data_IF_838390129816
#
_entry.id   IF_838390129816
#
_cell.length_a   1.000
_cell.length_b   1.000
_cell.length_c   1.000
_cell.angle_alpha   90.00
_cell.angle_beta   90.00
_cell.angle_gamma   90.00
#
_symmetry.space_group_name_H-M   'P 1'
#
loop_
_entity.id
_entity.type
_entity.pdbx_description
1 polymer ?
#
# COMPACT_ATOMS: atom_id res chain seq x y z
N UNK A 1 -2.71 43.80 27.67
CA UNK A 1 -1.56 42.85 27.93
C UNK A 1 -2.51 41.20 28.14
N UNK A 2 -3.51 41.13 28.65
CA UNK A 2 -4.16 39.97 28.39
C UNK A 2 -4.64 39.30 27.10
N UNK A 3 -5.28 40.40 26.73
CA UNK A 3 -6.09 39.94 25.44
C UNK A 3 -4.71 39.72 24.06
N UNK A 4 -3.96 40.26 23.82
CA UNK A 4 -3.19 40.01 23.24
C UNK A 4 -2.32 38.75 22.93
N UNK A 5 -2.09 38.10 23.97
CA UNK A 5 -1.35 36.69 24.68
C UNK A 5 -2.27 35.46 23.99
N UNK A 6 -4.04 35.95 24.31
CA UNK A 6 -5.27 35.14 24.14
C UNK A 6 -5.41 34.91 22.66
N UNK A 7 -5.03 35.74 21.77
CA UNK A 7 -5.48 35.84 20.54
C UNK A 7 -4.16 35.15 19.73
N UNK A 8 -3.02 35.82 20.33
CA UNK A 8 -1.58 34.71 19.42
C UNK A 8 -2.06 33.04 20.01
N UNK A 9 -2.56 32.46 20.95
CA UNK A 9 -2.53 31.02 21.76
C UNK A 9 -3.59 30.95 20.48
N UNK A 10 -5.10 32.00 20.10
CA UNK A 10 -5.67 31.19 19.24
C UNK A 10 -5.16 31.04 17.89
N UNK A 11 -4.20 31.87 17.47
CA UNK A 11 -3.38 32.15 16.13
C UNK A 11 -2.88 30.57 16.07
N UNK A 12 -1.77 30.45 17.10
CA UNK A 12 -1.44 28.92 17.04
C UNK A 12 -2.07 27.84 17.05
N UNK A 13 -2.99 27.73 18.08
CA UNK A 13 -3.92 26.78 17.62
C UNK A 13 -4.43 26.71 16.54
N UNK A 14 -4.91 27.11 15.23
CA UNK A 14 -5.69 27.63 14.35
C UNK A 14 -4.49 27.40 13.01
N UNK A 15 -3.14 27.49 13.23
CA UNK A 15 -1.96 27.06 12.51
C UNK A 15 -1.67 25.86 12.62
N UNK A 16 -1.51 25.41 13.89
CA UNK A 16 -1.58 23.38 13.91
C UNK A 16 -2.51 23.02 13.41
N UNK A 17 -3.60 23.43 13.24
CA UNK A 17 -5.18 22.62 12.90
C UNK A 17 -4.72 22.58 11.35
N UNK A 18 -4.43 24.09 10.70
CA UNK A 18 -4.69 24.14 9.27
C UNK A 18 -3.33 22.95 8.65
N UNK A 19 -2.08 23.29 9.52
CA UNK A 19 -1.00 22.15 9.30
C UNK A 19 -1.02 20.83 9.20
N UNK A 20 -1.78 20.54 10.34
CA UNK A 20 -2.73 19.07 10.61
C UNK A 20 -3.08 18.73 9.07
N UNK A 21 -4.28 19.62 9.09
CA UNK A 21 -5.55 19.20 7.82
C UNK A 21 -4.68 19.05 6.39
N UNK A 22 -3.50 19.63 6.00
CA UNK A 22 -3.19 20.21 4.74
C UNK A 22 -1.52 18.91 4.57
N UNK A 23 -1.45 18.55 5.96
CA UNK A 23 -0.26 17.20 5.98
C UNK A 23 -0.92 16.11 5.71
N UNK A 24 -2.07 15.74 6.42
CA UNK A 24 -2.90 14.98 6.38
C UNK A 24 -4.19 14.32 4.98
N UNK A 25 -3.10 13.22 4.40
CA UNK A 25 -3.73 12.76 2.90
C UNK A 25 -5.23 11.97 3.70
N UNK A 26 -4.95 11.77 4.35
CA UNK A 26 -6.85 11.17 5.05
C UNK A 26 -7.72 12.54 4.99
N UNK A 27 -7.46 13.44 5.22
CA UNK A 27 -7.96 14.81 5.47
C UNK A 27 -8.93 15.30 4.14
N UNK A 28 -7.82 15.36 2.94
CA UNK A 28 -7.87 15.92 2.14
C UNK A 28 -8.78 15.00 0.93
N UNK A 29 -8.73 13.84 1.18
CA UNK A 29 -9.19 12.75 0.03
C UNK A 29 -10.15 11.96 0.52
N UNK A 30 -10.88 12.40 1.91
CA UNK A 30 -12.47 12.01 2.16
C UNK A 30 -13.49 12.36 1.77
N UNK A 31 -13.58 13.97 1.76
CA UNK A 31 -14.96 14.32 0.83
C UNK A 31 -15.35 14.01 -0.53
N UNK A 32 -14.04 13.33 -1.39
CA UNK A 32 -13.84 13.01 -2.28
C UNK A 32 -14.44 11.38 -2.52
N UNK A 33 -14.71 10.50 -1.58
CA UNK A 33 -15.34 9.27 -1.02
C UNK A 33 -16.89 9.29 -1.66
N UNK A 34 -17.29 10.42 -1.46
CA UNK A 34 -18.52 11.03 -1.27
C UNK A 34 -20.27 10.54 -2.31
N UNK A 35 -18.68 10.36 -4.03
CA UNK A 35 -19.66 10.16 -4.78
C UNK A 35 -19.06 8.83 -5.46
N UNK A 36 -20.63 8.16 -5.91
CA UNK A 36 -20.94 6.56 -6.00
C UNK A 36 -19.62 6.30 -7.54
N UNK A 37 -19.39 7.59 -8.40
CA UNK A 37 -18.37 6.90 -9.28
C UNK A 37 -16.93 7.58 -9.14
N UNK A 38 -16.79 7.90 -8.31
CA UNK A 38 -15.53 8.44 -7.68
C UNK A 38 -14.24 7.29 -7.82
N UNK A 39 -13.16 7.26 -8.15
CA UNK A 39 -12.32 6.06 -8.23
C UNK A 39 -12.12 5.55 -7.19
N UNK A 40 -12.31 6.31 -6.12
CA UNK A 40 -11.98 5.56 -4.43
C UNK A 40 -12.92 4.81 -4.28
N UNK A 41 -14.78 4.68 -4.89
CA UNK A 41 -15.64 3.61 -4.77
C UNK A 41 -15.45 2.53 -5.37
N UNK A 42 -14.88 3.09 -7.19
CA UNK A 42 -13.96 1.74 -7.46
C UNK A 42 -13.22 0.83 -7.59
N UNK A 43 -12.43 1.58 -7.06
CA UNK A 43 -10.99 0.74 -6.24
C UNK A 43 -11.01 0.07 -5.04
N UNK A 44 -12.35 0.78 -4.51
CA UNK A 44 -12.87 0.21 -2.89
C UNK A 44 -13.45 -1.03 -3.44
N UNK A 45 -14.88 -0.88 -4.16
CA UNK A 45 -15.28 -2.42 -4.63
C UNK A 45 -14.37 -3.29 -5.71
N UNK A 46 -13.28 -2.91 -6.31
CA UNK A 46 -12.70 -4.16 -6.67
C UNK A 46 -11.91 -4.60 -5.58
N UNK A 47 -11.13 -3.90 -4.99
CA UNK A 47 -10.36 -4.53 -3.68
C UNK A 47 -11.41 -5.37 -2.78
N UNK A 48 -12.44 -4.76 -2.27
CA UNK A 48 -13.35 -5.69 -1.41
C UNK A 48 -13.78 -6.59 -1.98
N UNK A 49 -14.51 -7.04 -3.05
CA UNK A 49 -14.38 -7.61 -4.17
C UNK A 49 -13.63 -9.02 -3.68
N UNK A 50 -12.60 -8.91 -4.18
CA UNK A 50 -11.70 -9.28 -3.99
C UNK A 50 -11.21 -10.71 -2.95
N UNK A 51 -11.25 -9.37 -1.79
CA UNK A 51 -10.92 -9.89 -0.41
C UNK A 51 -12.42 -11.33 0.05
N UNK A 52 -14.06 -10.88 -0.23
CA UNK A 52 -14.97 -11.59 0.00
C UNK A 52 -15.32 -12.82 -1.04
N UNK A 53 -14.78 -12.51 -2.10
CA UNK A 53 -15.14 -13.76 -3.26
C UNK A 53 -13.84 -14.75 -3.59
N UNK A 54 -12.97 -13.68 -2.47
CA UNK A 54 -11.13 -14.65 -2.57
C UNK A 54 -10.52 -14.71 -4.41
N UNK A 55 -10.94 -13.79 -5.01
CA UNK A 55 -10.74 -13.72 -6.34
C UNK A 55 -9.15 -12.80 -6.35
N UNK A 56 -8.54 -13.10 -7.54
CA UNK A 56 -7.15 -12.87 -7.62
C UNK A 56 -7.40 -11.69 -8.90
N UNK A 57 -7.23 -10.23 -8.43
CA UNK A 57 -7.33 -8.91 -9.20
C UNK A 57 -5.96 -8.32 -9.30
N UNK A 58 -5.79 -7.54 -10.38
CA UNK A 58 -4.42 -6.67 -10.71
C UNK A 58 -4.83 -5.36 -11.21
N UNK A 59 -4.46 -4.03 -10.89
CA UNK A 59 -5.10 -3.51 -11.16
C UNK A 59 -4.00 -1.93 -11.19
N UNK A 60 -3.84 -1.37 -12.08
CA UNK A 60 -2.96 -0.10 -12.77
C UNK A 60 -3.28 0.75 -12.65
N UNK A 61 -3.21 2.13 -10.88
CA UNK A 61 -3.40 2.83 -11.43
C UNK A 61 -2.33 3.72 -11.90
N UNK A 62 -2.99 4.46 -12.90
CA UNK A 62 -2.44 5.30 -13.24
C UNK A 62 -2.58 6.96 -13.89
N UNK A 63 -1.75 8.21 -14.26
CA UNK A 63 -1.75 9.34 -14.42
C UNK A 63 -0.77 10.08 -13.50
N UNK A 64 -0.92 11.79 -14.05
CA UNK A 64 0.42 12.52 -13.20
C UNK A 64 1.15 12.26 -12.03
N UNK A 65 2.29 12.46 -11.48
CA UNK A 65 2.59 12.37 -10.10
C UNK A 65 2.34 14.13 -9.57
N UNK A 66 1.91 13.86 -8.50
CA UNK A 66 0.86 14.28 -7.25
C UNK A 66 -0.48 14.49 -6.97
N UNK A 67 -1.25 13.78 -8.56
CA UNK A 67 -2.46 13.00 -8.63
C UNK A 67 -3.15 12.69 -7.39
N UNK A 68 -2.69 12.61 -6.61
CA UNK A 68 -2.92 11.64 -5.05
C UNK A 68 -3.59 9.75 -5.27
N UNK A 69 -3.16 9.64 -6.08
CA UNK A 69 -2.97 7.99 -6.29
C UNK A 69 -2.81 7.41 -5.23
N UNK A 70 -1.73 7.74 -4.80
CA UNK A 70 -1.61 7.14 -3.59
C UNK A 70 -2.21 7.26 -2.44
N UNK A 71 -2.58 8.23 -2.06
CA UNK A 71 -3.45 8.93 -1.39
C UNK A 71 -4.68 8.16 -1.14
N UNK A 72 -5.75 7.78 -2.25
CA UNK A 72 -7.04 7.43 -2.39
C UNK A 72 -6.42 5.62 -2.18
N UNK A 73 -5.40 5.20 -2.49
CA UNK A 73 -5.03 3.74 -2.25
C UNK A 73 -5.15 3.43 -0.76
N UNK A 74 -4.30 4.29 0.03
CA UNK A 74 -4.26 4.92 1.43
C UNK A 74 -5.41 4.79 2.03
N UNK A 75 -6.58 5.71 1.63
CA UNK A 75 -7.78 5.43 2.01
C UNK A 75 -8.53 4.07 1.94
N UNK A 76 -8.56 3.77 0.93
CA UNK A 76 -8.78 2.21 0.32
C UNK A 76 -8.73 1.24 1.66
N UNK A 77 -7.17 0.74 1.75
CA UNK A 77 -7.08 0.51 2.06
C UNK A 77 -7.00 0.68 3.88
N UNK A 78 -7.15 1.58 4.03
CA UNK A 78 -7.06 2.00 5.59
C UNK A 78 -8.33 1.70 6.08
N UNK A 79 -9.70 1.89 4.92
CA UNK A 79 -11.15 1.33 5.69
C UNK A 79 -11.71 -0.03 5.49
N UNK A 80 -10.48 -0.72 4.23
CA UNK A 80 -10.85 -2.41 4.52
C UNK A 80 -9.99 -2.76 5.35
N UNK A 81 -8.71 -2.33 6.08
CA UNK A 81 -8.13 -3.14 6.95
C UNK A 81 -9.02 -2.84 8.72
N UNK A 82 -9.91 -2.09 8.27
CA UNK A 82 -10.51 -1.84 9.72
C UNK A 82 -11.91 -2.45 9.38
N UNK A 83 -12.46 -2.81 8.25
CA UNK A 83 -13.77 -4.14 8.10
C UNK A 83 -13.40 -5.20 8.30
N UNK A 84 -12.01 -5.10 7.71
CA UNK A 84 -11.07 -7.19 7.65
C UNK A 84 -9.57 -7.38 7.82
N UNK A 85 -9.34 -6.58 9.48
CA UNK A 85 -8.31 -6.83 9.93
C UNK A 85 -7.19 -7.99 10.41
N UNK A 86 -7.82 -9.27 10.57
CA UNK A 86 -7.22 -10.58 10.04
C UNK A 86 -6.84 -11.34 8.96
N UNK A 87 -8.05 -10.88 7.86
CA UNK A 87 -8.04 -11.79 6.63
C UNK A 87 -7.40 -10.61 5.31
N UNK A 88 -6.86 -9.58 5.48
CA UNK A 88 -6.08 -8.97 4.90
C UNK A 88 -4.26 -8.72 5.30
N UNK A 89 -3.41 -8.81 4.28
CA UNK A 89 -1.96 -8.63 4.64
C UNK A 89 -1.84 -7.78 3.40
N UNK A 90 -0.78 -6.50 3.70
CA UNK A 90 -0.77 -5.46 2.93
C UNK A 90 0.74 -5.99 2.39
N UNK A 91 1.64 -5.76 1.74
CA UNK A 91 2.88 -6.30 1.16
C UNK A 91 3.32 -4.91 0.35
N UNK A 92 4.44 -4.39 0.49
CA UNK A 92 4.88 -2.87 -0.15
C UNK A 92 6.25 -2.89 -0.84
N UNK A 93 6.16 -3.02 -1.86
CA UNK A 93 7.18 -2.29 -2.65
C UNK A 93 7.67 -1.47 -3.35
N UNK A 94 8.91 -0.71 -3.02
CA UNK A 94 8.85 0.39 -3.85
C UNK A 94 10.25 -0.01 -4.81
N UNK A 95 9.71 0.35 -6.43
CA UNK A 95 10.82 0.04 -7.76
C UNK A 95 12.14 1.16 -7.58
N UNK A 96 12.29 1.98 -6.78
CA UNK A 96 13.52 2.44 -6.42
C UNK A 96 14.52 1.62 -5.85
N UNK A 97 13.73 1.21 -4.49
CA UNK A 97 14.46 0.70 -3.17
C UNK A 97 14.57 -1.10 -3.72
N UNK A 98 13.73 -1.65 -4.63
CA UNK A 98 13.64 -3.42 -4.76
C UNK A 98 13.63 -3.10 -6.41
N UNK A 99 14.47 -2.53 -7.21
CA UNK A 99 15.27 -2.76 -8.51
C UNK A 99 15.33 -4.13 -9.15
N UNK A 100 16.72 -4.84 -7.72
CA UNK A 100 16.74 -6.09 -8.02
C UNK A 100 15.82 -6.96 -7.62
N UNK A 101 15.52 -7.89 -8.45
CA UNK A 101 14.81 -9.06 -7.77
C UNK A 101 14.87 -10.08 -6.56
N UNK A 102 16.10 -10.02 -6.55
CA UNK A 102 16.50 -10.61 -4.84
C UNK A 102 16.53 -9.92 -3.39
N UNK A 103 16.65 -8.36 -3.84
CA UNK A 103 16.13 -7.57 -3.06
C UNK A 103 14.52 -7.80 -2.67
N UNK A 104 13.83 -7.34 -3.90
CA UNK A 104 12.68 -7.58 -3.37
C UNK A 104 11.75 -8.62 -3.09
N UNK A 105 12.14 -10.24 -3.37
CA UNK A 105 12.16 -11.21 -2.67
C UNK A 105 12.20 -11.55 -1.26
N UNK A 106 13.47 -10.50 -0.96
CA UNK A 106 13.62 -10.74 0.33
C UNK A 106 12.79 -9.84 1.59
N UNK A 107 12.50 -8.66 0.81
CA UNK A 107 11.59 -7.70 1.08
C UNK A 107 10.23 -8.12 1.81
N UNK A 108 9.74 -8.99 0.82
CA UNK A 108 8.29 -9.79 0.18
C UNK A 108 8.67 -10.40 1.27
N UNK A 109 9.44 -11.48 1.45
CA UNK A 109 9.67 -12.91 3.05
C UNK A 109 9.80 -12.01 4.36
N UNK A 110 10.57 -11.09 4.52
CA UNK A 110 10.93 -10.32 5.73
C UNK A 110 9.12 -9.73 6.18
N UNK A 111 8.25 -8.83 4.82
CA UNK A 111 7.25 -8.51 5.24
C UNK A 111 6.19 -9.64 5.72
N UNK A 112 6.08 -10.42 5.00
CA UNK A 112 5.14 -11.73 5.27
C UNK A 112 5.21 -12.44 6.92
N UNK A 113 6.78 -12.55 6.96
CA UNK A 113 6.99 -13.09 8.18
C UNK A 113 6.70 -12.35 9.34
N UNK A 114 6.60 -11.12 9.18
CA UNK A 114 6.23 -9.92 10.09
C UNK A 114 5.10 -9.57 10.50
N UNK A 115 4.04 -10.02 9.34
CA UNK A 115 2.56 -10.08 9.45
C UNK A 115 2.45 -11.48 9.86
N UNK A 116 2.90 -12.46 9.67
CA UNK A 116 2.61 -13.92 10.02
C UNK A 116 3.26 -14.56 11.47
N UNK A 117 4.01 -13.48 12.04
CA UNK A 117 5.05 -13.47 13.02
C UNK A 117 5.70 -14.57 13.46
N UNK A 118 6.37 -15.10 11.75
CA UNK A 118 7.45 -16.18 11.73
C UNK A 118 8.90 -15.47 11.25
N UNK A 119 9.91 -16.52 11.90
CA UNK A 119 10.71 -16.01 11.75
C UNK A 119 11.87 -15.45 10.71
N UNK A 120 11.92 -14.74 10.28
CA UNK A 120 13.17 -14.28 8.84
C UNK A 120 13.97 -14.59 9.17
N UNK A 121 14.65 -15.67 8.27
CA UNK A 121 16.27 -15.86 7.62
C UNK A 121 16.78 -14.94 6.93
N UNK A 122 17.74 -14.13 7.68
CA UNK A 122 18.30 -13.04 6.54
C UNK A 122 19.44 -13.96 5.56
N UNK A 123 19.84 -15.15 5.92
CA UNK A 123 20.72 -16.34 5.50
C UNK A 123 20.46 -16.69 4.32
N UNK A 124 19.05 -17.00 4.09
CA UNK A 124 18.19 -17.83 3.23
C UNK A 124 18.47 -17.24 1.73
N UNK A 125 18.84 -18.19 0.78
CA UNK A 125 19.13 -18.77 -0.07
C UNK A 125 17.96 -17.57 -1.41
N UNK A 126 18.35 -17.24 -2.39
CA UNK A 126 17.22 -16.95 -3.14
C UNK A 126 16.06 -18.36 -3.58
N UNK A 127 16.51 -19.44 -3.69
CA UNK A 127 15.32 -20.16 -4.40
C UNK A 127 14.74 -20.77 -2.87
N UNK A 128 15.22 -20.48 -1.25
CA UNK A 128 14.87 -20.52 -0.10
C UNK A 128 13.32 -19.87 -0.06
N UNK A 129 14.17 -18.43 -0.24
CA UNK A 129 12.67 -17.29 -0.07
C UNK A 129 11.81 -17.83 -1.27
N UNK A 130 12.06 -18.35 -2.05
CA UNK A 130 11.19 -18.47 -3.49
C UNK A 130 9.82 -19.31 -3.27
N UNK A 131 10.83 -20.70 -2.67
CA UNK A 131 9.91 -21.75 -2.17
C UNK A 131 9.20 -21.37 -0.39
N UNK A 132 9.53 -20.48 0.32
CA UNK A 132 8.87 -19.99 1.32
C UNK A 132 7.60 -19.05 0.93
N UNK A 133 7.92 -18.46 0.17
CA UNK A 133 7.28 -17.23 -0.72
C UNK A 133 6.06 -18.39 -1.00
N UNK A 134 6.16 -19.55 -2.05
CA UNK A 134 5.15 -20.17 -2.34
C UNK A 134 4.15 -20.72 -1.46
N UNK A 135 4.87 -21.63 -0.26
CA UNK A 135 4.37 -21.75 0.47
C UNK A 135 3.69 -21.56 1.88
N UNK A 136 3.68 -19.94 1.47
CA UNK A 136 3.23 -19.08 2.68
C UNK A 136 1.94 -18.74 2.14
N UNK A 137 1.81 -18.27 0.31
CA UNK A 137 0.66 -17.89 -0.42
C UNK A 137 -0.61 -18.91 -0.42
N UNK A 138 0.13 -20.63 -0.66
CA UNK A 138 -0.64 -21.52 -0.33
C UNK A 138 -1.61 -21.36 1.19
N UNK A 139 -0.59 -21.59 1.87
CA UNK A 139 -1.42 -21.54 3.47
C UNK A 139 -2.56 -20.21 3.68
N UNK A 140 -2.21 -18.72 3.26
CA UNK A 140 -2.80 -17.96 3.09
C UNK A 140 -3.54 -18.38 2.63
N UNK A 141 -4.06 -18.82 1.46
CA UNK A 141 -5.20 -18.96 0.20
C UNK A 141 -6.23 -20.43 1.06
N UNK A 142 -5.69 -21.10 1.53
CA UNK A 142 -6.39 -22.20 2.72
C UNK A 142 -7.01 -21.46 3.53
N UNK A 143 -5.90 -20.17 4.72
CA UNK A 143 -6.42 -19.75 5.76
C UNK A 143 -7.56 -18.12 5.24
N UNK A 144 -8.20 -18.28 3.96
CA UNK A 144 -8.55 -17.12 3.56
C UNK A 144 -8.34 -16.26 3.68
N UNK A 145 -7.00 -15.94 3.72
CA UNK A 145 -6.44 -14.64 3.68
C UNK A 145 -6.07 -14.03 2.54
N UNK A 146 -6.26 -12.79 2.55
CA UNK A 146 -6.40 -11.71 0.73
C UNK A 146 -4.39 -11.34 1.39
N UNK A 147 -3.69 -11.50 0.41
CA UNK A 147 -2.28 -11.09 0.60
C UNK A 147 -2.51 -9.82 -0.81
N UNK A 148 -2.47 -8.61 0.02
CA UNK A 148 -2.40 -7.32 -1.44
C UNK A 148 -0.50 -6.92 -1.38
N UNK A 149 -0.82 -6.74 -2.87
CA UNK A 149 0.55 -6.41 -2.84
C UNK A 149 0.43 -5.21 -4.05
N UNK A 150 1.08 -4.02 -2.71
CA UNK A 150 1.70 -2.68 -3.78
C UNK A 150 3.14 -2.66 -3.91
N UNK A 151 2.55 -1.95 -5.50
CA UNK A 151 4.35 -2.13 -6.31
C UNK A 151 3.99 -0.11 -6.23
N UNK A 152 5.08 0.69 -6.01
CA UNK A 152 4.94 1.72 -6.27
C UNK A 152 5.97 1.74 -7.41
N UNK A 153 6.09 2.83 -7.90
CA UNK A 153 7.36 3.41 -9.03
C UNK A 153 7.51 1.98 -9.80
N UNK A 154 5.81 1.19 -10.71
CA UNK A 154 6.07 0.06 -10.91
C UNK A 154 6.88 0.16 -12.52
N UNK A 155 6.87 1.14 -12.57
CA UNK A 155 8.22 1.32 -14.12
C UNK A 155 9.04 0.73 -14.14
N UNK A 156 10.04 0.85 -12.69
CA UNK A 156 11.53 0.33 -12.49
C UNK A 156 11.32 -1.54 -12.44
N UNK A 157 9.90 -1.52 -12.02
CA UNK A 157 9.97 -3.19 -11.89
C UNK A 157 9.49 -3.72 -13.63
N UNK A 158 9.23 -2.85 -14.63
CA UNK A 158 8.92 -3.52 -15.70
C UNK A 158 10.17 -3.23 -16.66
N UNK A 159 11.34 -2.55 -15.96
CA UNK A 159 12.30 -2.50 -16.79
C UNK A 159 13.33 -3.00 -16.99
N UNK A 160 12.96 -4.24 -16.16
CA UNK A 160 14.30 -5.60 -16.46
C UNK A 160 13.94 -5.97 -18.26
N UNK A 161 15.05 -6.02 -18.55
CA UNK A 161 16.07 -6.51 -19.90
C UNK A 161 15.32 -6.29 -21.43
N UNK A 162 14.31 -5.08 -21.72
CA UNK A 162 14.68 -5.47 -22.90
C UNK A 162 16.35 -5.13 -23.27
N UNK A 163 17.31 -5.74 -23.21
CA UNK A 163 18.38 -5.69 -23.66
C UNK A 163 19.10 -6.44 -24.67
N UNK A 164 18.70 -5.08 -25.92
CA UNK A 164 19.35 -5.71 -27.12
C UNK A 164 19.53 -7.51 -27.94
N UNK A 165 17.99 -7.57 -28.19
CA UNK A 165 19.04 -8.79 -29.92
C UNK A 165 17.86 -7.90 -30.68
N UNK A 166 19.03 -6.85 -31.15
CA UNK A 166 19.18 -6.40 -32.56
C UNK A 166 20.35 -6.85 -33.55
N UNK A 167 20.42 -7.33 -33.93
CA UNK A 167 20.78 -8.14 -35.21
C UNK A 167 22.72 -8.58 -34.46
#
# INVERSE_FOLDING_TARGET
MGREKEKEKLSEKALNLLRSRLSDPNFIFRPLSDSPDSNYSKLKFIISTSVTEACNNSILLLGPRGSGKVAVLELVLSDLLQQYPEAISVIRLNGLLHSDDNCALKEIARQLCMEHQLLFSKVASFDDNSQFMIAMLRECGLAHKTIIFVLDEFDFFAQVRIFYYSV
#
